data_IF_377539524748
#
_entry.id   IF_377539524748
#
_cell.length_a   1.000
_cell.length_b   1.000
_cell.length_c   1.000
_cell.angle_alpha   90.00
_cell.angle_beta   90.00
_cell.angle_gamma   90.00
#
_symmetry.space_group_name_H-M   'P 1'
#
loop_
_entity.id
_entity.type
_entity.pdbx_description
1 polymer ?
#
# COMPACT_ATOMS: atom_id res chain seq x y z
N UNK A 1 15.81 -9.47 4.76
CA UNK A 1 16.46 -8.26 4.12
C UNK A 1 17.35 -7.04 5.06
N UNK A 2 16.98 -7.30 6.58
CA UNK A 2 17.93 -6.12 6.75
C UNK A 2 19.36 -6.50 6.88
N UNK A 3 19.58 -7.54 7.32
CA UNK A 3 21.00 -7.95 7.84
C UNK A 3 21.59 -8.00 6.50
N UNK A 4 21.24 -8.39 5.45
CA UNK A 4 21.44 -7.88 3.62
C UNK A 4 22.01 -6.43 4.12
N UNK A 5 20.65 -5.85 4.34
CA UNK A 5 21.47 -4.39 3.53
C UNK A 5 22.75 -3.80 4.64
N UNK A 6 22.27 -4.38 5.98
CA UNK A 6 23.85 -4.09 7.00
C UNK A 6 24.83 -4.24 6.37
N UNK A 7 24.89 -6.15 5.81
CA UNK A 7 26.19 -6.56 5.61
C UNK A 7 26.69 -5.90 4.31
N UNK A 8 25.52 -4.95 3.58
CA UNK A 8 26.07 -4.31 2.10
C UNK A 8 26.97 -3.08 2.42
N UNK A 9 26.57 -2.60 4.02
CA UNK A 9 26.78 -1.21 4.42
C UNK A 9 27.22 0.06 3.36
N UNK A 10 26.27 0.17 2.28
CA UNK A 10 26.19 1.51 1.06
C UNK A 10 24.70 1.74 1.18
N UNK A 11 23.87 1.63 2.33
CA UNK A 11 22.50 1.59 2.18
C UNK A 11 22.45 3.21 3.66
N UNK A 12 21.55 3.88 3.42
CA UNK A 12 20.90 4.74 4.72
C UNK A 12 19.80 3.64 4.66
N UNK A 13 19.41 3.16 5.83
CA UNK A 13 18.31 2.15 6.26
C UNK A 13 17.58 3.71 7.26
N UNK A 14 16.19 3.28 7.08
CA UNK A 14 15.25 3.88 7.98
C UNK A 14 14.18 3.19 8.11
N UNK A 15 13.58 2.29 8.92
CA UNK A 15 12.16 1.67 9.41
C UNK A 15 11.23 2.44 10.26
N UNK A 16 10.00 2.80 8.99
CA UNK A 16 8.54 3.32 9.40
C UNK A 16 7.89 2.69 10.14
N UNK A 17 7.00 2.77 10.98
CA UNK A 17 5.95 2.03 11.61
C UNK A 17 5.25 2.38 12.68
N UNK A 18 4.10 2.25 12.54
CA UNK A 18 3.02 2.30 13.77
C UNK A 18 3.74 2.18 14.98
N UNK A 19 4.11 2.87 15.83
CA UNK A 19 4.13 2.42 17.17
C UNK A 19 3.29 2.07 18.77
N UNK A 20 2.05 1.14 18.14
CA UNK A 20 0.91 0.93 19.09
C UNK A 20 1.29 1.07 21.10
N UNK A 21 2.72 0.42 21.05
CA UNK A 21 2.97 0.80 22.41
C UNK A 21 3.13 2.24 22.94
N UNK A 22 3.18 3.32 22.28
CA UNK A 22 3.61 5.00 22.78
C UNK A 22 1.98 4.85 22.51
N UNK A 23 0.82 4.50 22.37
CA UNK A 23 -0.66 5.10 22.27
C UNK A 23 -1.38 4.10 23.36
N UNK A 24 -1.19 3.38 24.08
CA UNK A 24 -1.46 2.24 25.00
C UNK A 24 -3.15 2.84 25.56
N UNK A 25 -2.34 4.06 26.00
CA UNK A 25 -4.16 4.76 26.62
C UNK A 25 -5.07 5.04 25.72
N UNK A 26 -4.73 5.49 24.32
CA UNK A 26 -5.53 5.97 23.53
C UNK A 26 -6.31 4.68 23.32
N UNK A 27 -5.28 3.63 22.90
CA UNK A 27 -5.99 2.46 22.43
C UNK A 27 -6.77 1.21 23.68
N UNK A 28 -6.58 1.79 24.60
CA UNK A 28 -7.34 1.13 26.20
C UNK A 28 -8.80 2.70 26.10
N UNK A 29 -8.67 3.71 25.90
CA UNK A 29 -9.71 4.23 25.82
C UNK A 29 -11.02 3.67 25.04
N UNK A 30 -10.32 3.31 23.78
CA UNK A 30 -11.22 2.53 22.83
C UNK A 30 -11.82 1.53 23.17
N UNK A 31 -11.58 0.65 23.73
CA UNK A 31 -11.55 -0.77 23.93
C UNK A 31 -13.00 -0.73 24.57
N UNK A 32 -12.80 0.72 26.01
CA UNK A 32 -13.79 0.71 26.90
C UNK A 32 -14.13 -0.60 27.42
N UNK A 33 -13.51 -1.44 27.45
CA UNK A 33 -14.16 -2.40 28.38
C UNK A 33 -14.27 -2.78 30.02
N UNK A 34 -13.82 -1.92 30.66
CA UNK A 34 -13.27 -1.61 32.03
C UNK A 34 -12.58 -2.90 32.68
N UNK A 35 -12.61 -3.88 31.75
CA UNK A 35 -11.38 -5.53 32.80
C UNK A 35 -10.40 -5.00 32.26
N UNK A 36 -9.57 -4.70 31.04
CA UNK A 36 -8.16 -4.70 30.86
C UNK A 36 -7.77 -3.47 31.74
N UNK A 37 -6.76 -3.53 31.72
CA UNK A 37 -5.20 -2.74 32.42
C UNK A 37 -4.39 -2.98 31.95
N UNK A 38 -3.34 -1.53 31.98
CA UNK A 38 -2.37 -0.86 30.42
C UNK A 38 -1.39 -2.09 30.54
N UNK A 39 -0.70 -2.93 31.39
CA UNK A 39 -0.16 -4.55 31.28
C UNK A 39 -0.51 -5.18 30.82
N UNK A 40 -1.78 -5.15 30.29
CA UNK A 40 -2.16 -6.74 29.78
C UNK A 40 -2.71 -6.39 28.60
N UNK A 41 -2.94 -5.12 28.40
CA UNK A 41 -3.29 -4.78 27.15
C UNK A 41 -1.46 -4.04 26.23
N UNK A 42 -0.75 -4.04 27.02
CA UNK A 42 0.83 -4.03 26.14
C UNK A 42 1.02 -5.48 25.82
N UNK A 43 1.09 -6.69 26.52
CA UNK A 43 0.69 -7.48 26.12
C UNK A 43 0.29 -8.42 25.09
N UNK A 44 -1.20 -7.70 24.98
CA UNK A 44 -2.05 -8.15 23.89
C UNK A 44 -1.35 -7.52 22.54
N UNK A 45 -0.83 -6.11 22.89
CA UNK A 45 -0.41 -5.85 21.26
C UNK A 45 0.47 -6.61 20.84
N UNK A 46 1.27 -6.71 21.71
CA UNK A 46 3.10 -7.50 21.37
C UNK A 46 2.90 -8.72 21.02
N UNK A 47 1.70 -9.48 21.27
CA UNK A 47 1.37 -10.98 20.93
C UNK A 47 0.68 -10.86 19.73
N UNK A 48 -0.05 -10.03 19.37
CA UNK A 48 -0.80 -9.34 18.04
C UNK A 48 -0.02 -8.93 16.63
N UNK A 49 0.47 -8.23 17.21
CA UNK A 49 2.10 -7.21 16.52
C UNK A 49 3.52 -8.01 16.83
N UNK A 50 3.48 -9.06 16.83
CA UNK A 50 4.47 -9.99 17.16
C UNK A 50 5.68 -9.59 15.77
N UNK A 51 4.91 -9.49 14.36
CA UNK A 51 6.34 -9.16 13.41
C UNK A 51 6.36 -7.90 12.87
N UNK A 52 6.04 -7.00 13.25
CA UNK A 52 6.25 -5.79 13.54
C UNK A 52 6.96 -5.69 14.91
N UNK A 53 6.93 -6.08 15.87
CA UNK A 53 8.38 -5.76 17.03
C UNK A 53 9.69 -6.68 16.42
N UNK A 54 9.44 -7.53 16.16
CA UNK A 54 10.54 -8.39 15.24
C UNK A 54 10.99 -7.92 14.43
N UNK A 55 10.99 -7.27 13.57
CA UNK A 55 11.40 -5.82 12.49
C UNK A 55 12.25 -4.91 13.23
N UNK A 56 11.16 -4.05 14.06
CA UNK A 56 11.75 -3.14 14.87
C UNK A 56 13.05 -3.64 15.20
N UNK A 57 13.05 -4.63 16.27
CA UNK A 57 14.29 -4.97 17.09
C UNK A 57 15.43 -5.61 16.26
N UNK A 58 15.51 -6.02 15.01
CA UNK A 58 16.12 -6.39 14.14
C UNK A 58 16.72 -4.99 13.47
N UNK A 59 15.88 -4.38 13.12
CA UNK A 59 16.66 -2.75 12.55
C UNK A 59 17.79 -2.17 13.38
N UNK A 60 17.25 -2.51 14.70
CA UNK A 60 17.65 -1.36 16.02
C UNK A 60 19.17 -2.75 16.03
N UNK A 61 18.95 -3.80 15.81
CA UNK A 61 20.16 -4.71 16.18
C UNK A 61 21.03 -4.16 15.31
N UNK A 62 20.69 -4.07 13.63
CA UNK A 62 21.83 -3.65 12.86
C UNK A 62 22.36 -1.92 12.63
N UNK A 63 21.93 -1.14 14.09
CA UNK A 63 21.80 0.07 14.37
C UNK A 63 21.33 1.18 12.84
N UNK A 64 19.95 0.40 12.42
CA UNK A 64 18.89 1.40 11.53
C UNK A 64 18.58 2.09 12.48
N UNK A 65 17.84 3.59 12.09
CA UNK A 65 17.04 4.53 13.11
C UNK A 65 15.62 3.78 12.82
N UNK A 66 14.73 3.68 13.57
CA UNK A 66 13.51 3.31 13.54
C UNK A 66 12.57 4.75 14.11
N UNK A 67 11.27 4.98 13.47
CA UNK A 67 11.04 6.50 13.15
C UNK A 67 8.85 5.78 12.91
N UNK A 68 8.60 6.54 14.14
CA UNK A 68 6.76 6.66 14.26
C UNK A 68 6.41 6.43 13.16
N UNK A 69 5.43 6.10 12.04
CA UNK A 69 4.86 6.99 11.12
C UNK A 69 3.65 7.18 11.09
N UNK A 70 3.90 8.72 11.54
CA UNK A 70 3.11 9.74 11.80
C UNK A 70 2.60 10.71 10.35
N UNK A 71 1.61 10.83 9.95
CA UNK A 71 1.45 11.89 9.01
C UNK A 71 1.94 13.40 8.88
N UNK A 72 2.09 13.65 8.12
CA UNK A 72 3.46 15.00 7.66
C UNK A 72 4.88 14.38 7.94
N UNK A 73 5.49 13.20 8.38
CA UNK A 73 7.02 12.63 8.46
C UNK A 73 7.58 12.59 7.24
N UNK A 74 8.49 12.85 6.75
CA UNK A 74 9.24 12.43 5.49
C UNK A 74 10.09 11.63 5.13
N UNK A 75 9.99 11.11 4.22
CA UNK A 75 10.74 9.67 3.82
C UNK A 75 11.31 9.71 2.46
N UNK A 76 12.64 10.10 2.42
CA UNK A 76 13.36 11.22 0.85
C UNK A 76 12.36 11.96 0.22
N UNK A 77 11.95 11.81 -0.80
CA UNK A 77 11.20 12.33 -1.63
C UNK A 77 9.29 12.74 -1.32
N UNK A 78 9.26 11.75 -0.23
CA UNK A 78 7.89 11.25 0.06
C UNK A 78 7.36 11.96 1.18
N UNK A 79 6.34 12.18 1.45
CA UNK A 79 5.31 12.47 3.17
C UNK A 79 4.60 11.56 3.66
N UNK A 80 4.35 10.82 4.50
CA UNK A 80 3.48 9.79 5.05
C UNK A 80 1.93 11.11 5.13
N UNK A 81 0.96 10.44 4.62
CA UNK A 81 -0.05 11.43 5.01
C UNK A 81 -1.07 10.30 5.66
N UNK A 82 -1.28 9.42 6.05
CA UNK A 82 -2.17 8.44 6.74
C UNK A 82 -1.49 7.08 7.08
N UNK A 83 -2.39 5.95 7.76
CA UNK A 83 -3.25 6.54 9.05
C UNK A 83 -2.77 7.70 9.47
N UNK A 84 -4.24 8.03 10.01
CA UNK A 84 -3.63 9.21 11.58
C UNK A 84 -3.45 8.25 13.05
N UNK A 85 -3.19 9.17 13.80
CA UNK A 85 -3.50 8.37 14.86
C UNK A 85 -4.51 7.47 15.81
N UNK A 86 -5.51 8.21 15.54
CA UNK A 86 -6.87 7.97 15.65
C UNK A 86 -7.33 6.63 14.67
N UNK A 87 -6.64 6.76 13.64
CA UNK A 87 -7.29 5.52 12.66
C UNK A 87 -6.15 3.99 13.40
N UNK A 88 -5.26 4.34 13.25
CA UNK A 88 -4.24 2.94 13.70
C UNK A 88 -4.50 2.89 15.27
N UNK A 89 -4.81 3.64 16.17
CA UNK A 89 -5.34 2.99 17.14
C UNK A 89 -6.77 2.40 16.90
N UNK A 90 -7.85 3.44 16.58
CA UNK A 90 -8.68 1.91 15.90
C UNK A 90 -8.49 0.79 15.50
N UNK A 91 -7.84 0.79 14.58
CA UNK A 91 -7.34 -0.54 13.86
C UNK A 91 -6.58 -1.76 15.31
N UNK A 92 -5.74 -0.95 16.29
CA UNK A 92 -5.24 -1.81 17.00
C UNK A 92 -6.10 -2.32 18.37
N UNK A 93 -6.85 -1.29 18.35
CA UNK A 93 -8.06 -1.57 19.37
C UNK A 93 -8.92 -2.68 19.01
N UNK A 94 -9.29 -2.95 17.86
CA UNK A 94 -10.23 -3.76 17.57
C UNK A 94 -9.59 -5.06 16.78
N UNK A 95 -8.34 -5.34 16.94
CA UNK A 95 -7.36 -6.55 16.39
C UNK A 95 -7.24 -6.92 18.42
N UNK A 96 -7.11 -6.18 19.02
CA UNK A 96 -7.10 -7.01 20.44
C UNK A 96 -8.19 -7.14 20.95
N UNK A 97 -9.16 -6.39 20.44
CA UNK A 97 -11.02 -6.75 21.32
C UNK A 97 -11.26 -7.96 20.73
N UNK A 98 -11.32 -9.20 21.43
CA UNK A 98 -12.66 -10.53 20.68
C UNK A 98 -13.62 -10.59 21.05
N UNK A 99 -14.25 -9.26 21.51
CA UNK A 99 -16.07 -9.01 21.43
C UNK A 99 -16.47 -8.51 19.47
N UNK A 100 -15.17 -8.09 18.54
CA UNK A 100 -15.45 -7.62 18.08
C UNK A 100 -15.03 -8.47 16.28
N UNK A 101 -15.30 -8.48 15.11
CA UNK A 101 -14.26 -8.70 14.09
C UNK A 101 -13.23 -8.36 13.92
N UNK A 102 -12.45 -8.89 13.18
CA UNK A 102 -10.84 -8.42 13.24
C UNK A 102 -10.55 -7.77 11.92
N UNK A 103 -11.86 -7.00 11.14
CA UNK A 103 -11.87 -6.28 9.76
C UNK A 103 -12.19 -5.01 10.18
N UNK A 104 -11.68 -4.53 8.93
CA UNK A 104 -12.17 -2.53 9.07
C UNK A 104 -12.66 -2.59 7.52
N UNK A 105 -13.94 -1.36 7.34
CA UNK A 105 -14.44 -1.49 6.37
C UNK A 105 -16.25 -2.15 6.68
N UNK A 106 -16.64 -2.02 5.72
CA UNK A 106 -18.08 -2.26 5.63
C UNK A 106 -18.00 -3.39 4.56
N UNK A 107 -18.87 -4.77 4.65
CA UNK A 107 -19.46 -5.29 3.29
C UNK A 107 -17.98 -5.87 2.73
N UNK A 108 -17.97 -6.30 1.37
CA UNK A 108 -17.25 -6.59 0.77
C UNK A 108 -15.48 -5.65 0.70
N UNK A 109 -15.28 -4.77 1.18
CA UNK A 109 -14.33 -3.82 1.57
C UNK A 109 -13.59 -4.05 2.66
N UNK A 110 -13.94 -4.87 3.42
CA UNK A 110 -13.46 -5.53 4.97
C UNK A 110 -12.15 -5.47 4.96
N UNK A 111 -11.05 -4.68 5.20
CA UNK A 111 -9.80 -5.66 4.90
C UNK A 111 -9.51 -5.43 6.12
N UNK A 112 -8.42 -6.75 6.56
CA UNK A 112 -8.23 -7.41 8.11
C UNK A 112 -7.34 -6.48 8.90
N UNK A 113 -7.17 -6.56 10.05
CA UNK A 113 -6.51 -5.04 10.88
C UNK A 113 -4.76 -5.04 10.81
N UNK A 114 -4.81 -6.10 10.06
CA UNK A 114 -3.30 -6.42 9.90
C UNK A 114 -2.68 -4.93 8.48
N UNK A 115 -3.56 -4.97 7.48
CA UNK A 115 -3.77 -4.11 6.34
C UNK A 115 -4.05 -3.23 6.61
N UNK A 116 -5.59 -3.07 7.28
CA UNK A 116 -6.16 -1.71 7.08
C UNK A 116 -5.14 -0.61 7.46
N UNK A 117 -4.63 -0.84 8.30
CA UNK A 117 -3.54 0.43 8.84
C UNK A 117 -2.03 0.54 8.13
N UNK A 118 -2.07 0.22 7.10
CA UNK A 118 -1.17 0.30 6.09
C UNK A 118 -0.26 1.61 5.87
N UNK A 119 0.78 2.14 6.13
CA UNK A 119 1.35 3.60 5.92
C UNK A 119 1.10 3.80 4.46
N UNK A 120 0.76 5.45 4.26
CA UNK A 120 0.28 5.88 2.58
C UNK A 120 1.17 6.64 2.93
N UNK A 121 2.00 6.74 1.35
CA UNK A 121 2.62 7.72 1.17
C UNK A 121 2.25 8.74 0.18
N UNK A 122 2.39 9.70 0.48
CA UNK A 122 1.95 10.88 -0.73
C UNK A 122 3.35 11.05 -1.82
N UNK A 123 3.95 11.20 -2.65
CA UNK A 123 5.30 10.94 -3.42
C UNK A 123 5.18 11.93 -4.72
N UNK A 124 5.89 13.02 -4.57
CA UNK A 124 6.12 14.23 -5.53
C UNK A 124 6.60 13.57 -6.59
N UNK A 125 6.30 13.71 -7.84
CA UNK A 125 7.00 13.01 -8.98
C UNK A 125 7.85 14.10 -9.59
N UNK A 126 8.61 13.99 -10.40
CA UNK A 126 9.77 15.31 -11.29
C UNK A 126 8.34 16.13 -12.08
N UNK A 127 7.32 15.54 -13.20
CA UNK A 127 6.60 16.10 -13.58
C UNK A 127 5.33 17.15 -13.03
N UNK A 128 6.05 17.24 -11.43
CA UNK A 128 5.30 17.41 -10.58
C UNK A 128 3.44 17.15 -10.01
N UNK A 129 3.64 15.89 -10.53
CA UNK A 129 2.31 15.26 -9.94
C UNK A 129 2.53 14.22 -8.83
N UNK A 130 1.37 14.33 -8.24
CA UNK A 130 1.12 13.87 -7.04
C UNK A 130 0.81 12.30 -6.74
N UNK A 131 1.57 10.79 -6.43
CA UNK A 131 1.06 9.71 -6.54
C UNK A 131 0.96 9.36 -4.96
N UNK A 132 -0.02 8.74 -4.30
CA UNK A 132 -0.88 8.48 -3.49
C UNK A 132 -0.17 6.74 -3.57
N UNK A 133 0.62 6.23 -2.74
CA UNK A 133 0.89 5.16 -2.70
C UNK A 133 0.13 4.40 -1.07
N UNK A 134 -0.47 3.36 -1.24
CA UNK A 134 -1.56 3.04 -0.19
C UNK A 134 -1.14 1.73 0.67
N UNK A 135 -0.38 1.05 -0.58
CA UNK A 135 -0.02 -0.32 0.44
C UNK A 135 -1.68 -1.41 0.00
N UNK A 136 -2.05 -1.85 1.26
CA UNK A 136 -3.12 -2.55 1.14
C UNK A 136 -4.13 -1.74 2.76
N UNK A 137 -4.21 -0.75 2.44
CA UNK A 137 -4.91 0.56 3.30
C UNK A 137 -6.44 0.44 2.98
N UNK A 138 -7.12 0.21 4.24
CA UNK A 138 -8.75 0.11 3.90
C UNK A 138 -9.14 1.37 2.91
N UNK A 139 -9.87 1.34 2.57
CA UNK A 139 -10.66 2.55 1.74
C UNK A 139 -11.26 3.70 2.55
N UNK A 140 -11.57 2.89 3.59
CA UNK A 140 -12.15 4.12 4.79
C UNK A 140 -10.94 4.76 5.53
N UNK A 141 -9.39 4.61 5.21
CA UNK A 141 -8.60 5.72 5.68
C UNK A 141 -7.87 6.49 4.99
N UNK A 142 -8.16 6.17 3.39
CA UNK A 142 -7.91 6.96 2.55
C UNK A 142 -8.65 8.19 2.62
N UNK A 143 -7.92 9.53 2.43
CA UNK A 143 -8.45 10.57 2.58
C UNK A 143 -7.68 11.49 1.52
N UNK A 144 -8.76 12.56 0.95
CA UNK A 144 -8.38 13.93 0.17
C UNK A 144 -8.18 12.98 -0.98
N UNK A 145 -8.64 11.87 -1.45
CA UNK A 145 -8.13 11.24 -3.19
C UNK A 145 -8.12 12.11 -3.84
N UNK A 146 -9.31 13.26 -3.87
CA UNK A 146 -9.32 13.95 -5.69
C UNK A 146 -7.96 15.13 -5.52
N UNK A 147 -6.91 15.06 -4.90
CA UNK A 147 -6.19 15.96 -4.76
C UNK A 147 -4.77 15.47 -5.26
N UNK A 148 -4.68 13.98 -5.20
CA UNK A 148 -3.60 13.19 -6.28
C UNK A 148 -4.14 13.25 -7.77
N UNK A 149 -2.71 13.01 -8.05
CA UNK A 149 -2.77 12.88 -9.77
C UNK A 149 -2.91 11.35 -9.98
N UNK A 150 -2.36 10.40 -9.29
CA UNK A 150 -2.33 9.30 -9.09
C UNK A 150 -2.45 8.53 -8.26
N UNK A 151 -3.35 7.75 -7.68
CA UNK A 151 -3.98 6.82 -6.75
C UNK A 151 -3.45 5.04 -7.24
N UNK A 152 -2.40 5.09 -6.32
CA UNK A 152 -2.18 3.15 -5.98
C UNK A 152 -3.71 2.51 -5.43
N UNK A 153 -4.24 1.87 -6.20
CA UNK A 153 -5.37 1.17 -5.73
C UNK A 153 -4.75 -0.36 -4.60
N UNK A 154 -5.49 -0.42 -3.37
CA UNK A 154 -5.22 -1.21 -2.57
C UNK A 154 -4.81 -2.34 -3.07
N UNK A 155 -4.25 -3.50 -1.70
CA UNK A 155 -4.28 -4.77 -1.91
C UNK A 155 -4.32 -5.70 -3.28
N UNK A 156 -3.21 -5.10 -3.91
CA UNK A 156 -3.48 -5.70 -5.36
C UNK A 156 -4.15 -4.91 -6.49
N UNK A 157 -4.70 -4.07 -5.97
CA UNK A 157 -6.00 -3.64 -6.83
C UNK A 157 -7.16 -4.89 -6.56
N UNK A 158 -7.10 -5.20 -5.83
CA UNK A 158 -8.34 -6.04 -5.46
C UNK A 158 -9.87 -5.05 -5.82
N UNK A 159 -10.59 -5.62 -6.54
CA UNK A 159 -12.18 -5.29 -6.47
C UNK A 159 -13.18 -4.14 -6.09
N UNK A 160 -13.19 -4.80 -4.88
CA UNK A 160 -14.47 -3.89 -3.39
C UNK A 160 -13.55 -3.10 -3.15
N UNK A 161 -12.32 -2.60 -2.90
CA UNK A 161 -11.53 -1.49 -2.19
C UNK A 161 -11.50 -0.55 -3.48
N UNK A 162 -11.57 -1.11 -4.88
CA UNK A 162 -11.39 -0.14 -5.70
C UNK A 162 -12.95 0.41 -5.93
N UNK A 163 -13.73 -0.43 -6.01
CA UNK A 163 -15.07 0.34 -6.20
C UNK A 163 -15.38 1.00 -4.56
N UNK A 164 -15.25 0.66 -3.58
CA UNK A 164 -15.81 1.84 -2.72
C UNK A 164 -14.73 3.29 -2.72
N UNK A 165 -13.09 3.30 -3.40
CA UNK A 165 -12.62 4.62 -3.83
C UNK A 165 -13.55 5.07 -4.72
N UNK A 166 -14.00 4.45 -6.04
CA UNK A 166 -14.39 4.81 -6.96
C UNK A 166 -15.73 5.65 -6.63
N UNK A 167 -16.72 4.76 -6.01
CA UNK A 167 -18.09 5.44 -5.81
C UNK A 167 -18.35 6.42 -4.39
N UNK A 168 -17.37 5.90 -3.51
CA UNK A 168 -17.90 6.82 -2.24
C UNK A 168 -16.29 7.83 -1.78
N UNK A 169 -15.32 7.88 -2.64
CA UNK A 169 -14.82 8.49 -2.15
C UNK A 169 -14.06 9.53 -3.37
N UNK A 170 -14.41 9.47 -4.09
CA UNK A 170 -14.08 10.54 -5.91
C UNK A 170 -15.18 11.38 -6.09
N UNK A 171 -15.17 12.30 -6.41
CA UNK A 171 -16.11 13.15 -7.01
C UNK A 171 -15.89 12.91 -8.60
N UNK A 172 -14.98 12.38 -9.27
CA UNK A 172 -14.73 12.07 -10.84
C UNK A 172 -13.87 10.72 -10.76
N UNK A 173 -14.26 9.86 -10.72
CA UNK A 173 -13.89 8.40 -10.87
C UNK A 173 -12.84 8.19 -12.23
N UNK A 174 -13.55 8.71 -13.03
CA UNK A 174 -13.22 8.67 -14.93
C UNK A 174 -12.11 9.30 -14.80
N UNK A 175 -11.89 10.56 -14.10
CA UNK A 175 -10.99 10.80 -14.74
C UNK A 175 -9.34 11.33 -13.86
N UNK A 176 -8.81 9.98 -13.07
CA UNK A 176 -7.64 9.59 -12.41
C UNK A 176 -7.24 8.63 -13.16
N UNK A 177 -5.91 8.89 -13.02
CA UNK A 177 -4.92 7.79 -13.21
C UNK A 177 -4.49 6.77 -12.25
N UNK A 178 -5.19 5.13 -12.27
CA UNK A 178 -4.80 4.56 -11.01
C UNK A 178 -3.68 3.53 -11.40
N UNK A 179 -3.24 3.70 -10.29
CA UNK A 179 -2.03 2.62 -10.65
C UNK A 179 -1.96 0.85 -9.20
N UNK A 180 -1.89 0.32 -10.10
CA UNK A 180 -1.56 -1.21 -9.68
C UNK A 180 -0.57 -2.05 -9.34
N UNK A 181 0.06 -2.11 -8.12
CA UNK A 181 0.95 -3.41 -8.08
C UNK A 181 0.69 -4.73 -7.79
N UNK A 182 -0.03 -5.02 -8.54
CA UNK A 182 0.17 -6.45 -9.01
C UNK A 182 0.99 -7.17 -9.68
N UNK A 183 1.55 -8.16 -8.94
CA UNK A 183 2.29 -9.27 -9.15
C UNK A 183 2.47 -11.03 -9.11
N UNK A 184 0.98 -11.52 -8.65
CA UNK A 184 0.79 -12.48 -8.17
C UNK A 184 -0.63 -12.97 -9.45
N UNK A 185 -1.46 -11.94 -10.09
CA UNK A 185 -2.44 -12.25 -10.44
C UNK A 185 -3.74 -12.68 -9.50
N UNK A 186 -4.64 -12.83 -9.74
CA UNK A 186 -6.29 -13.93 -9.13
C UNK A 186 -5.87 -15.24 -8.26
N UNK A 187 -5.08 -14.86 -7.39
CA UNK A 187 -4.94 -15.51 -6.31
C UNK A 187 -5.97 -15.21 -5.32
N UNK A 188 -6.54 -16.89 -4.86
CA UNK A 188 -7.81 -17.04 -4.18
C UNK A 188 -7.78 -16.29 -2.45
N UNK A 189 -6.50 -16.00 -2.11
CA UNK A 189 -6.37 -15.45 -1.02
C UNK A 189 -5.37 -14.43 -1.18
N UNK A 190 -4.91 -13.68 -1.82
CA UNK A 190 -3.84 -12.38 -1.80
C UNK A 190 -4.14 -11.70 -2.47
N UNK A 191 -5.51 -11.47 -3.08
CA UNK A 191 -6.01 -9.86 -3.97
C UNK A 191 -5.86 -10.40 -5.52
N UNK A 192 -5.68 -9.29 -6.46
CA UNK A 192 -5.40 -9.62 -7.63
C UNK A 192 -6.67 -8.33 -8.38
N UNK A 193 -5.69 -8.01 -9.67
CA UNK A 193 -5.95 -7.15 -10.71
C UNK A 193 -7.39 -7.74 -11.40
N UNK A 194 -7.37 -9.04 -11.63
CA UNK A 194 -7.99 -9.25 -12.80
C UNK A 194 -9.57 -9.19 -12.89
N UNK A 195 -10.72 -8.92 -12.35
CA UNK A 195 -11.92 -8.50 -12.01
C UNK A 195 -11.77 -7.24 -11.84
N UNK A 196 -10.95 -6.55 -11.10
CA UNK A 196 -11.04 -5.10 -11.45
C UNK A 196 -10.69 -4.89 -12.86
N UNK A 197 -9.64 -5.52 -13.33
CA UNK A 197 -9.20 -4.50 -14.84
C UNK A 197 -10.58 -5.03 -16.37
N UNK A 198 -11.43 -6.20 -15.57
CA UNK A 198 -12.31 -6.54 -16.53
C UNK A 198 -13.89 -5.26 -16.15
N UNK A 199 -14.07 -5.28 -15.17
CA UNK A 199 -14.75 -4.01 -14.16
C UNK A 199 -14.66 -2.76 -14.96
N UNK A 200 -13.46 -2.13 -14.84
CA UNK A 200 -12.83 -1.10 -15.40
C UNK A 200 -12.87 -0.84 -16.84
N UNK A 201 -13.29 -1.86 -17.53
CA UNK A 201 -13.43 -2.05 -18.91
C UNK A 201 -14.83 -1.99 -19.24
N UNK A 202 -15.62 -2.37 -18.60
CA UNK A 202 -17.30 -2.53 -18.62
C UNK A 202 -17.94 -1.28 -18.53
N UNK A 203 -17.33 -0.97 -17.07
CA UNK A 203 -17.56 0.41 -16.94
C UNK A 203 -17.18 1.87 -17.52
N UNK A 204 -15.75 1.63 -18.78
CA UNK A 204 -15.20 2.62 -19.25
C UNK A 204 -14.67 3.34 -18.77
N UNK A 205 -13.72 2.75 -17.81
CA UNK A 205 -12.60 3.58 -17.02
C UNK A 205 -11.48 3.89 -18.61
N UNK A 206 -10.49 4.83 -18.14
CA UNK A 206 -9.18 4.27 -18.61
C UNK A 206 -8.71 2.98 -18.06
N UNK A 207 -7.68 2.65 -18.68
CA UNK A 207 -6.98 1.24 -18.05
C UNK A 207 -5.90 1.81 -16.91
N UNK A 208 -5.67 0.86 -15.50
CA UNK A 208 -5.06 1.20 -14.62
C UNK A 208 -3.73 0.73 -15.26
N UNK A 209 -2.55 1.23 -14.72
CA UNK A 209 -1.35 1.16 -15.13
C UNK A 209 -0.30 0.28 -13.95
N UNK A 210 -0.51 -0.79 -14.77
CA UNK A 210 -0.33 -2.34 -13.78
C UNK A 210 0.82 -3.34 -13.90
N UNK A 211 1.44 -3.36 -13.26
CA UNK A 211 2.88 -3.67 -12.65
C UNK A 211 2.85 -5.67 -12.76
N UNK A 212 1.28 -6.07 -13.31
CA UNK A 212 1.07 -7.65 -13.67
C UNK A 212 2.24 -8.18 -14.70
N UNK A 213 2.19 -7.15 -15.88
CA UNK A 213 2.99 -7.32 -17.36
C UNK A 213 3.85 -6.79 -17.44
N UNK A 214 5.02 -6.21 -16.44
CA UNK A 214 6.14 -5.99 -16.17
C UNK A 214 6.43 -4.60 -15.68
N UNK A 215 7.34 -3.89 -15.75
CA UNK A 215 7.68 -2.70 -15.48
C UNK A 215 7.00 -1.60 -16.30
N UNK A 216 6.31 -0.49 -14.99
CA UNK A 216 5.87 0.91 -15.15
C UNK A 216 6.76 1.76 -14.72
N UNK A 217 6.63 2.58 -15.51
CA UNK A 217 7.48 3.84 -15.23
C UNK A 217 6.48 5.14 -15.12
N UNK A 218 6.43 5.77 -13.84
CA UNK A 218 5.46 6.56 -13.24
C UNK A 218 6.34 8.10 -13.07
N UNK A 219 5.97 9.18 -13.58
CA UNK A 219 4.99 9.31 -14.66
C UNK A 219 5.20 9.05 -15.91
N UNK A 220 4.75 8.75 -16.29
CA UNK A 220 5.07 8.08 -18.07
C UNK A 220 5.65 8.98 -18.53
N UNK A 221 7.56 8.34 -19.11
CA UNK A 221 7.33 9.78 -20.52
C UNK A 221 6.63 10.38 -21.29
N UNK A 222 6.76 11.26 -20.94
CA UNK A 222 6.29 12.31 -22.19
C UNK A 222 7.29 12.28 -23.57
N UNK A 223 6.60 11.10 -24.25
CA UNK A 223 7.22 10.65 -25.60
C UNK A 223 8.42 9.68 -24.74
N UNK A 224 8.49 8.37 -25.27
CA UNK A 224 9.48 7.58 -25.88
C UNK A 224 8.72 6.02 -26.28
N UNK A 225 8.16 5.43 -27.14
CA UNK A 225 7.46 4.74 -27.64
C UNK A 225 8.90 3.64 -28.12
N UNK A 226 9.41 3.05 -27.21
CA UNK A 226 10.13 1.52 -27.56
C UNK A 226 9.35 0.73 -27.93
N UNK A 227 9.59 0.60 -29.39
CA UNK A 227 9.00 -0.41 -29.57
C UNK A 227 10.11 -1.47 -29.35
N UNK A 228 9.62 -2.48 -28.88
CA UNK A 228 10.98 -3.32 -28.95
C UNK A 228 11.06 -4.29 -30.13
N UNK A 229 11.94 -3.75 -30.84
CA UNK A 229 12.04 -4.44 -31.99
C UNK A 229 12.57 -5.82 -31.53
N UNK A 230 11.76 -7.14 -32.20
CA UNK A 230 11.94 -8.20 -31.72
C UNK A 230 12.71 -8.34 -33.19
N UNK A 231 14.24 -9.05 -32.91
CA UNK A 231 15.07 -8.91 -33.71
C UNK A 231 14.93 -10.59 -34.20
N UNK A 232 14.10 -10.73 -35.11
CA UNK A 232 13.47 -11.90 -35.63
C UNK A 232 14.45 -12.30 -37.16
N UNK A 233 14.96 -13.29 -36.65
CA UNK A 233 16.11 -14.17 -37.60
C UNK A 233 15.96 -13.99 -39.32
N UNK A 234 17.34 -14.32 -39.74
CA UNK A 234 17.48 -14.30 -41.53
C UNK A 234 16.67 -14.62 -42.67
N UNK A 235 16.94 -14.18 -42.97
CA UNK A 235 16.37 -14.99 -44.60
C UNK A 235 17.51 -14.77 -45.60
N UNK A 236 18.41 -15.51 -45.80
CA UNK A 236 19.31 -16.01 -46.99
C UNK A 236 18.75 -16.80 -47.93
N UNK A 237 19.17 -16.24 -49.23
CA UNK A 237 18.54 -16.84 -50.48
C UNK A 237 17.46 -15.64 -51.13
N UNK A 238 17.59 -15.45 -52.20
CA UNK A 238 17.57 -15.61 -53.87
C UNK A 238 18.87 -14.61 -54.54
N UNK A 239 20.47 -15.41 -54.89
CA UNK A 239 20.66 -14.89 -56.57
C UNK A 239 19.71 -15.66 -57.39
N UNK A 240 19.05 -14.48 -58.21
CA UNK A 240 19.04 -14.97 -59.87
C UNK A 240 19.79 -13.45 -60.67
N UNK A 241 20.44 -14.31 -61.40
CA UNK A 241 21.20 -13.59 -62.27
C UNK A 241 20.03 -13.17 -63.52
N UNK A 242 20.24 -12.49 -64.29
CA UNK A 242 20.52 -11.24 -65.87
C UNK A 242 20.93 -10.46 -65.89
#
# INVERSE_FOLDING_TARGET
MLDWLYAKGQYVVIVYSHQYLKHVDTILDKISDKRRNRDSLEQSLLDEFDNIKTIIESAQACGFLTVEALSGTNVGNCTIVGPTIDEFTDVAAKAVDNRVSNNIGEGHAEETVMNAASVQLECKLENAETILLCGDASPLYLHNLDSYSIIQLPHHGQLDDAQAIFEENLTNPYNKTYFISDNTGSAATSGGSDQLVQYMKDEKYDPALNTKSGLVLIPGSAYVSVTSRQQQGVRLGEMDYR
#
